data_IF_565734924390
#
_entry.id   IF_565734924390
#
_cell.length_a   1.000
_cell.length_b   1.000
_cell.length_c   1.000
_cell.angle_alpha   90.00
_cell.angle_beta   90.00
_cell.angle_gamma   90.00
#
_symmetry.space_group_name_H-M   'P 1'
#
loop_
_entity.id
_entity.type
_entity.pdbx_description
1 polymer ?
#
# COMPACT_ATOMS: atom_id res chain seq x y z
N UNK A 1 -15.34 46.99 -13.34
CA UNK A 1 -14.70 46.31 -12.88
C UNK A 1 -15.42 45.35 -12.56
N UNK A 2 -16.28 43.94 -13.30
CA UNK A 2 -16.47 42.69 -12.67
C UNK A 2 -15.59 42.14 -12.13
N UNK A 3 -15.77 41.19 -11.32
CA UNK A 3 -14.87 40.36 -11.05
C UNK A 3 -16.23 39.30 -10.96
N UNK A 4 -15.74 38.21 -11.57
CA UNK A 4 -15.99 36.65 -11.86
C UNK A 4 -16.16 36.06 -10.60
N UNK A 5 -17.59 34.99 -10.44
CA UNK A 5 -16.86 34.49 -9.11
C UNK A 5 -16.20 32.56 -9.78
N UNK A 6 -15.02 32.68 -8.97
CA UNK A 6 -14.36 31.45 -8.79
C UNK A 6 -15.50 30.22 -8.85
N UNK A 7 -15.65 29.45 -9.65
CA UNK A 7 -16.38 28.26 -9.68
C UNK A 7 -15.18 27.14 -8.79
N UNK A 8 -15.53 27.25 -7.59
CA UNK A 8 -15.01 26.39 -6.55
C UNK A 8 -16.38 24.84 -6.64
N UNK A 9 -15.71 24.36 -7.30
CA UNK A 9 -16.86 22.71 -7.07
C UNK A 9 -17.18 22.42 -5.68
N UNK A 10 -17.94 21.35 -5.72
CA UNK A 10 -18.64 21.56 -4.08
C UNK A 10 -17.70 21.09 -3.20
N UNK A 11 -17.30 21.59 -1.93
CA UNK A 11 -16.48 21.08 -0.89
C UNK A 11 -15.61 20.10 -0.82
N UNK A 12 -17.02 18.99 -0.87
CA UNK A 12 -16.16 17.70 -0.63
C UNK A 12 -15.42 17.26 -1.36
N UNK A 13 -15.57 17.75 -3.05
CA UNK A 13 -14.53 17.28 -4.12
C UNK A 13 -13.00 17.70 -3.69
N UNK A 14 -13.01 19.03 -3.29
CA UNK A 14 -11.62 19.70 -3.30
C UNK A 14 -10.93 19.01 -2.04
N UNK A 15 -11.74 19.23 -0.75
CA UNK A 15 -11.16 18.41 0.04
C UNK A 15 -10.68 16.79 0.65
N UNK A 16 -11.42 16.35 -0.22
CA UNK A 16 -11.04 14.50 -0.79
C UNK A 16 -9.87 14.48 -1.83
N UNK A 17 -9.52 15.84 -3.20
CA UNK A 17 -8.36 15.83 -3.48
C UNK A 17 -7.43 15.51 -2.57
N UNK A 18 -7.28 17.15 -1.79
CA UNK A 18 -6.41 17.49 -0.85
C UNK A 18 -6.05 16.42 0.14
N UNK A 19 -6.86 15.34 0.94
CA UNK A 19 -6.58 14.24 1.95
C UNK A 19 -6.09 13.69 0.43
N UNK A 20 -6.37 12.91 -0.98
CA UNK A 20 -5.71 12.02 -1.73
C UNK A 20 -4.27 12.43 -1.93
N UNK A 21 -4.13 13.92 -2.22
CA UNK A 21 -2.71 13.81 -2.66
C UNK A 21 -1.49 13.91 -0.66
N UNK A 22 -2.23 14.50 0.17
CA UNK A 22 -1.83 14.78 1.26
C UNK A 22 -1.48 13.38 2.00
N UNK A 23 -2.40 12.03 1.73
CA UNK A 23 -1.89 11.05 2.39
C UNK A 23 -1.18 9.82 1.25
N UNK A 24 -1.39 10.58 -0.15
CA UNK A 24 -0.45 9.22 -0.91
C UNK A 24 0.86 9.88 -0.93
N UNK A 25 1.39 11.06 -0.24
CA UNK A 25 3.02 11.93 0.18
C UNK A 25 3.27 10.95 0.97
N UNK A 26 2.53 10.48 2.28
CA UNK A 26 3.14 9.90 3.40
C UNK A 26 3.40 8.52 2.75
N UNK A 27 2.52 8.17 2.42
CA UNK A 27 2.70 6.69 2.07
C UNK A 27 3.80 6.47 0.63
N UNK A 28 4.30 7.44 -0.08
CA UNK A 28 5.37 7.87 -0.83
C UNK A 28 6.62 7.55 -0.05
N UNK A 29 6.83 8.63 1.05
CA UNK A 29 7.65 8.55 1.92
C UNK A 29 8.38 7.68 2.49
N UNK A 30 6.56 6.58 3.10
CA UNK A 30 6.70 5.27 3.68
C UNK A 30 7.59 4.50 2.61
N UNK A 31 7.73 4.39 1.34
CA UNK A 31 8.53 3.78 0.40
C UNK A 31 7.77 3.29 -0.39
N UNK A 32 6.19 3.14 -1.04
CA UNK A 32 5.03 3.39 -1.65
C UNK A 32 5.70 3.88 -3.03
N UNK A 33 5.41 3.00 -3.91
CA UNK A 33 5.62 3.75 -5.30
C UNK A 33 4.69 5.00 -5.75
N UNK A 34 5.12 6.34 -5.83
CA UNK A 34 4.35 7.57 -5.88
C UNK A 34 2.87 7.42 -6.89
N UNK A 35 2.93 6.75 -7.91
CA UNK A 35 1.65 6.12 -8.27
C UNK A 35 0.46 5.13 -7.72
N UNK A 36 0.88 4.31 -7.42
CA UNK A 36 0.46 3.00 -6.27
C UNK A 36 0.16 3.90 -5.02
N UNK A 37 0.56 5.11 -4.46
CA UNK A 37 0.18 5.82 -3.04
C UNK A 37 -1.00 6.32 -3.40
N UNK A 38 -0.82 7.22 -4.78
CA UNK A 38 -2.03 8.00 -5.15
C UNK A 38 -3.78 6.96 -5.47
N UNK A 39 -3.16 5.92 -6.32
CA UNK A 39 -4.35 5.27 -6.46
C UNK A 39 -4.69 4.35 -5.45
N UNK A 40 -4.25 3.78 -4.31
CA UNK A 40 -4.42 3.35 -3.07
C UNK A 40 -5.41 4.23 -2.63
N UNK A 41 -5.17 5.72 -2.39
CA UNK A 41 -5.67 6.04 -1.46
C UNK A 41 -7.02 7.11 -2.74
N UNK A 42 -7.22 6.92 -3.31
CA UNK A 42 -8.16 7.34 -4.57
C UNK A 42 -9.30 6.22 -4.26
N UNK A 43 -8.70 4.77 -4.15
CA UNK A 43 -9.65 4.01 -3.58
C UNK A 43 -10.33 3.57 -2.51
N UNK A 44 -9.00 4.64 -1.65
CA UNK A 44 -9.63 4.34 0.03
C UNK A 44 -10.62 5.48 0.17
N UNK A 45 -10.83 6.61 -0.93
CA UNK A 45 -11.47 7.80 -0.75
C UNK A 45 -12.88 7.77 -1.23
N UNK A 46 -13.24 6.73 -2.20
CA UNK A 46 -14.32 6.75 -2.68
C UNK A 46 -15.25 5.76 -1.89
N UNK A 47 -16.47 6.68 -2.19
CA UNK A 47 -18.10 5.88 -2.22
C UNK A 47 -18.49 5.34 -2.42
N UNK A 48 -17.67 4.87 -3.96
CA UNK A 48 -18.28 3.64 -5.03
C UNK A 48 -17.95 2.49 -4.19
N UNK A 49 -17.09 2.58 -3.18
CA UNK A 49 -16.18 1.21 -3.33
C UNK A 49 -15.15 0.26 -3.58
N UNK A 50 -15.49 0.99 -5.24
CA UNK A 50 -14.68 0.19 -6.43
C UNK A 50 -14.74 1.24 -7.36
N UNK A 51 -13.39 1.70 -8.29
CA UNK A 51 -13.33 2.06 -9.29
C UNK A 51 -12.47 1.95 -10.47
N UNK A 52 -13.16 2.02 -11.99
CA UNK A 52 -12.42 1.70 -13.07
C UNK A 52 -10.98 2.74 -13.31
N UNK A 53 -10.33 2.11 -14.10
CA UNK A 53 -9.19 2.89 -14.53
C UNK A 53 -9.11 3.81 -14.80
N UNK A 54 -10.38 4.05 -15.99
CA UNK A 54 -11.28 5.66 -16.26
C UNK A 54 -11.53 6.30 -15.40
N UNK A 55 -12.13 5.90 -14.78
CA UNK A 55 -12.35 6.88 -13.29
C UNK A 55 -11.21 7.07 -12.58
N UNK A 56 -10.29 6.19 -12.21
CA UNK A 56 -8.80 6.64 -11.22
C UNK A 56 -8.13 7.76 -11.93
N UNK A 57 -8.55 7.31 -13.44
CA UNK A 57 -7.56 8.62 -14.14
C UNK A 57 -8.23 10.15 -13.87
N UNK A 58 -9.06 10.13 -13.91
CA UNK A 58 -10.53 11.23 -13.69
C UNK A 58 -10.04 11.50 -12.17
N UNK A 59 -10.19 10.88 -11.26
CA UNK A 59 -10.43 11.22 -9.80
C UNK A 59 -8.65 11.64 -9.80
N UNK A 60 -7.88 11.36 -10.21
CA UNK A 60 -6.10 11.32 -10.08
C UNK A 60 -5.51 12.67 -11.05
N UNK A 61 -6.74 12.78 -12.09
CA UNK A 61 -6.36 14.03 -13.45
C UNK A 61 -4.91 13.40 -13.73
N UNK A 62 -4.92 12.43 -14.54
CA UNK A 62 -3.55 11.64 -15.22
C UNK A 62 -4.17 11.13 -16.54
N UNK A 63 -3.03 10.26 -17.46
CA UNK A 63 -3.94 9.48 -18.28
C UNK A 63 -4.20 7.90 -17.87
N UNK A 64 -5.33 7.20 -18.42
CA UNK A 64 -5.00 6.01 -17.85
C UNK A 64 -3.93 4.62 -18.24
N UNK A 65 -3.29 5.10 -19.03
CA UNK A 65 -1.80 4.94 -19.27
C UNK A 65 -0.98 4.33 -18.12
N UNK A 66 -1.23 5.29 -17.12
CA UNK A 66 -0.26 5.57 -16.15
C UNK A 66 -0.86 5.08 -14.57
N UNK A 67 -1.98 4.59 -14.90
CA UNK A 67 -2.79 3.76 -13.78
C UNK A 67 -2.59 2.37 -13.78
N UNK A 68 -2.36 1.77 -14.96
CA UNK A 68 -1.78 0.23 -15.19
C UNK A 68 -0.89 -0.29 -14.51
N UNK A 69 0.42 0.13 -14.06
CA UNK A 69 1.62 0.07 -13.70
C UNK A 69 1.14 -0.15 -12.09
N UNK A 70 0.51 1.04 -11.57
CA UNK A 70 0.35 1.01 -10.31
C UNK A 70 -0.49 0.29 -10.04
N UNK A 71 -1.66 0.25 -10.45
CA UNK A 71 -3.08 -1.55 -10.25
C UNK A 71 -2.16 -3.03 -10.49
N UNK A 72 -1.23 -2.80 -11.54
CA UNK A 72 -0.65 -4.22 -11.36
C UNK A 72 0.50 -4.36 -9.63
N UNK A 73 1.29 -3.12 -9.98
CA UNK A 73 2.08 -3.34 -8.25
C UNK A 73 1.05 -3.79 -6.86
N UNK A 74 -0.02 -3.02 -6.68
CA UNK A 74 -1.16 -3.02 -5.90
C UNK A 74 -1.54 -4.45 -5.80
N UNK A 75 -1.92 -4.32 -6.76
CA UNK A 75 -2.54 -6.46 -6.70
C UNK A 75 -1.42 -7.01 -6.43
N UNK A 76 -0.27 -6.83 -6.93
CA UNK A 76 0.56 -8.18 -6.86
C UNK A 76 1.33 -7.74 -5.37
N UNK A 77 1.28 -6.89 -4.75
CA UNK A 77 1.63 -6.85 -2.87
C UNK A 77 0.24 -6.78 -2.28
N UNK A 78 -0.75 -7.53 -2.94
CA UNK A 78 -2.27 -7.66 -2.25
C UNK A 78 -3.02 -6.53 -1.46
N UNK A 79 -2.65 -5.61 -1.90
CA UNK A 79 -3.95 -4.64 -1.45
C UNK A 79 -4.92 -4.08 -1.90
N UNK A 80 -5.07 -4.38 -3.52
CA UNK A 80 -5.99 -4.35 -4.46
C UNK A 80 -6.46 -5.48 -5.12
N UNK A 81 -7.79 -5.39 -4.95
CA UNK A 81 -7.94 -6.57 -5.84
C UNK A 81 -9.06 -6.16 -7.06
N UNK A 82 -8.96 -7.24 -8.25
CA UNK A 82 -9.44 -6.90 -9.73
C UNK A 82 -10.67 -7.52 -9.20
N UNK A 83 -12.23 -6.97 -9.96
CA UNK A 83 -13.60 -7.48 -9.68
C UNK A 83 -13.75 -7.14 -11.35
N UNK A 84 -14.51 -7.91 -11.51
CA UNK A 84 -15.91 -7.61 -12.86
C UNK A 84 -16.96 -7.95 -12.66
N UNK A 85 -17.98 -6.89 -12.79
CA UNK A 85 -19.30 -7.30 -12.42
C UNK A 85 -19.98 -7.50 -13.99
N UNK A 86 -20.42 -8.80 -14.05
CA UNK A 86 -21.29 -9.58 -14.86
C UNK A 86 -22.17 -8.68 -15.42
N UNK A 87 -21.45 -8.86 -17.02
CA UNK A 87 -21.65 -8.13 -18.39
C UNK A 87 -20.95 -6.87 -18.34
N UNK A 88 -20.13 -6.62 -17.50
CA UNK A 88 -19.12 -5.77 -17.85
C UNK A 88 -17.60 -5.85 -18.41
N UNK A 89 -17.68 -5.01 -19.12
CA UNK A 89 -16.04 -5.65 -19.99
C UNK A 89 -14.85 -4.65 -19.26
N UNK A 90 -15.40 -3.69 -18.36
CA UNK A 90 -14.30 -3.13 -17.50
C UNK A 90 -14.18 -3.87 -16.46
N UNK A 91 -12.71 -3.69 -15.99
CA UNK A 91 -11.69 -4.61 -14.84
C UNK A 91 -12.23 -3.30 -13.70
N UNK A 92 -12.90 -3.80 -12.10
CA UNK A 92 -13.20 -2.20 -11.68
C UNK A 92 -12.03 -3.16 -10.17
N UNK A 93 -11.53 -1.89 -9.56
CA UNK A 93 -10.27 -1.62 -8.58
C UNK A 93 -10.88 -1.43 -7.24
N UNK A 94 -11.12 -2.52 -6.11
CA UNK A 94 -11.18 -1.81 -4.64
C UNK A 94 -10.29 -2.43 -4.15
N UNK A 95 -10.41 -1.96 -2.74
CA UNK A 95 -9.17 -2.36 -1.48
C UNK A 95 -9.40 -3.89 -1.19
N UNK A 96 -8.89 -4.65 -0.93
CA UNK A 96 -8.84 -6.07 -0.68
C UNK A 96 -10.19 -6.28 0.58
N UNK A 97 -11.58 -6.53 0.48
CA UNK A 97 -12.97 -6.25 1.73
C UNK A 97 -11.97 -6.69 2.65
N UNK A 98 -10.98 -7.89 2.58
CA UNK A 98 -10.88 -8.48 4.38
C UNK A 98 -9.65 -7.96 4.85
N UNK A 99 -8.59 -7.50 4.11
CA UNK A 99 -7.08 -7.94 4.71
C UNK A 99 -6.06 -6.73 3.95
N UNK A 100 -6.15 -5.46 3.51
CA UNK A 100 -4.98 -4.74 2.89
C UNK A 100 -3.96 -4.94 4.08
N UNK A 101 -4.13 -4.74 5.09
CA UNK A 101 -3.55 -4.69 6.39
C UNK A 101 -2.89 -6.47 6.68
N UNK A 102 -3.11 -7.96 5.95
CA UNK A 102 -2.05 -8.61 5.64
C UNK A 102 -1.92 -8.68 4.42
N UNK A 103 -1.96 -7.55 3.52
CA UNK A 103 -0.89 -7.14 2.36
C UNK A 103 0.34 -7.06 3.42
N UNK A 104 0.28 -6.32 4.25
CA UNK A 104 1.53 -5.95 5.23
C UNK A 104 2.13 -7.29 5.49
N UNK A 105 1.11 -7.77 6.93
CA UNK A 105 1.52 -9.04 6.77
C UNK A 105 2.00 -10.44 6.51
N UNK A 106 1.69 -10.36 4.91
CA UNK A 106 1.76 -11.55 4.61
C UNK A 106 3.64 -11.53 4.03
N UNK A 107 4.16 -10.04 4.55
CA UNK A 107 5.96 -10.34 4.77
C UNK A 107 6.05 -11.57 5.72
N UNK A 108 5.69 -12.29 6.25
CA UNK A 108 6.55 -13.65 7.07
C UNK A 108 7.15 -14.47 5.61
N UNK A 109 6.66 -14.46 4.54
CA UNK A 109 7.87 -14.78 3.89
C UNK A 109 9.32 -14.23 3.57
N UNK A 110 9.19 -12.55 3.76
CA UNK A 110 10.42 -12.37 3.50
C UNK A 110 11.26 -11.82 4.59
N UNK A 111 11.11 -11.71 5.91
CA UNK A 111 11.46 -11.61 7.46
C UNK A 111 12.12 -12.86 7.57
N UNK A 112 11.84 -13.93 7.06
CA UNK A 112 12.35 -15.61 7.05
C UNK A 112 13.46 -15.96 6.38
N UNK A 113 12.77 -15.06 4.59
CA UNK A 113 14.13 -14.99 3.70
C UNK A 113 15.41 -13.91 4.15
N UNK A 114 15.04 -13.20 5.03
CA UNK A 114 16.15 -11.96 5.42
C UNK A 114 16.96 -12.30 5.98
N UNK A 115 16.10 -13.09 7.14
CA UNK A 115 16.97 -13.68 8.56
C UNK A 115 18.07 -14.83 8.02
N UNK A 116 17.56 -15.61 7.10
CA UNK A 116 18.36 -16.79 6.14
C UNK A 116 19.57 -16.25 5.38
N UNK A 117 19.41 -14.86 4.69
CA UNK A 117 20.55 -14.32 4.18
C UNK A 117 21.39 -13.63 4.58
N UNK A 118 21.24 -13.00 6.01
CA UNK A 118 21.93 -12.44 7.30
C UNK A 118 22.42 -13.43 8.19
N UNK A 119 22.30 -14.48 8.49
CA UNK A 119 22.79 -15.42 8.86
C UNK A 119 23.76 -16.33 8.16
N UNK A 120 23.81 -16.42 6.64
CA UNK A 120 24.77 -16.65 5.86
C UNK A 120 26.08 -15.35 5.90
N UNK A 121 25.38 -14.14 5.95
CA UNK A 121 26.19 -12.78 6.11
C UNK A 121 27.32 -12.93 7.15
N UNK A 122 26.37 -13.72 8.03
CA UNK A 122 27.24 -13.38 9.70
C UNK A 122 28.15 -14.79 8.93
N UNK A 123 28.51 -15.66 8.64
CA UNK A 123 29.12 -16.55 8.58
C UNK A 123 30.71 -16.52 7.55
N UNK A 124 29.79 -15.81 6.42
CA UNK A 124 30.76 -15.09 5.62
C UNK A 124 31.97 -13.99 6.16
N UNK A 125 31.45 -13.22 7.20
CA UNK A 125 32.41 -11.94 7.68
C UNK A 125 32.88 -12.64 8.77
N UNK A 126 32.41 -13.49 9.70
CA UNK A 126 33.34 -14.40 10.80
C UNK A 126 32.49 -13.31 11.85
N UNK A 127 31.96 -14.52 12.69
CA UNK A 127 30.69 -13.85 13.81
C UNK A 127 31.51 -12.70 14.48
N UNK A 128 32.90 -13.22 15.39
CA UNK A 128 33.64 -12.31 16.33
C UNK A 128 33.92 -10.81 15.54
N UNK A 129 33.62 -10.35 14.27
CA UNK A 129 33.75 -9.21 13.48
C UNK A 129 33.07 -8.11 13.95
N UNK A 130 33.56 -6.99 14.22
CA UNK A 130 32.20 -5.37 13.84
C UNK A 130 31.23 -5.82 13.11
N UNK A 131 31.62 -6.42 11.63
CA UNK A 131 30.64 -6.84 10.80
C UNK A 131 29.83 -7.97 10.92
N UNK A 132 30.14 -9.15 11.48
CA UNK A 132 29.27 -9.96 12.12
C UNK A 132 28.64 -9.89 13.08
N UNK A 133 28.96 -8.95 14.21
CA UNK A 133 27.91 -8.32 15.14
C UNK A 133 27.25 -7.74 15.05
N UNK A 134 26.94 -6.89 13.89
CA UNK A 134 25.70 -5.99 13.07
C UNK A 134 24.82 -6.91 12.37
N UNK A 135 25.21 -7.62 11.27
CA UNK A 135 24.75 -8.47 10.83
C UNK A 135 23.96 -9.22 11.46
N UNK A 136 24.31 -9.98 12.66
CA UNK A 136 23.85 -10.39 13.71
C UNK A 136 22.86 -9.95 14.04
N UNK A 137 23.16 -8.19 14.77
CA UNK A 137 22.10 -7.75 15.49
C UNK A 137 20.49 -7.53 14.49
N UNK A 138 21.33 -6.84 12.99
CA UNK A 138 20.31 -6.38 12.11
C UNK A 138 19.15 -8.34 12.04
N UNK A 139 19.84 -9.38 12.36
CA UNK A 139 19.06 -10.55 11.90
C UNK A 139 17.96 -10.39 13.22
N UNK A 140 18.82 -10.08 14.21
CA UNK A 140 17.78 -10.49 15.42
C UNK A 140 16.43 -10.20 15.28
N UNK A 141 16.68 -8.44 14.89
CA UNK A 141 15.80 -7.89 14.93
C UNK A 141 14.56 -7.94 13.47
N UNK A 142 14.69 -8.42 12.74
CA UNK A 142 13.83 -9.41 12.16
C UNK A 142 13.67 -10.35 11.80
N UNK A 143 13.84 -11.05 12.61
CA UNK A 143 13.57 -12.49 13.54
C UNK A 143 12.30 -11.94 13.97
N UNK A 144 12.89 -10.95 15.47
CA UNK A 144 11.64 -10.59 15.92
C UNK A 144 10.25 -9.67 15.52
N UNK A 145 10.77 -8.78 14.39
CA UNK A 145 9.41 -8.93 13.67
C UNK A 145 8.81 -9.61 12.82
N UNK A 146 9.12 -10.30 12.08
CA UNK A 146 8.83 -11.45 11.86
C UNK A 146 7.93 -12.42 12.47
N UNK A 147 8.19 -12.37 14.00
CA UNK A 147 7.38 -12.99 15.00
C UNK A 147 5.87 -12.06 15.47
N UNK A 148 6.56 -10.81 15.68
CA UNK A 148 5.27 -9.80 16.44
C UNK A 148 4.58 -9.59 15.27
N UNK A 149 4.48 -9.34 13.96
CA UNK A 149 3.75 -8.87 12.91
C UNK A 149 2.40 -9.43 12.77
N UNK A 150 2.41 -10.84 12.73
CA UNK A 150 1.13 -11.80 12.78
C UNK A 150 0.54 -11.66 14.31
N UNK A 151 0.78 -11.45 15.04
CA UNK A 151 0.80 -11.41 16.12
C UNK A 151 -0.43 -10.38 16.29
N UNK A 152 -0.04 -8.98 16.40
CA UNK A 152 -0.38 -7.44 15.86
C UNK A 152 -1.44 -7.58 15.20
N UNK A 153 -1.62 -8.05 14.14
CA UNK A 153 -2.73 -8.56 12.67
C UNK A 153 -3.63 -9.52 13.42
N UNK A 154 -3.37 -10.29 14.13
CA UNK A 154 -4.16 -11.15 14.74
C UNK A 154 -5.12 -10.41 15.84
N UNK A 155 -4.28 -9.93 16.64
CA UNK A 155 -5.07 -9.07 17.92
C UNK A 155 -5.87 -8.02 17.21
N UNK A 156 -5.46 -6.98 15.95
CA UNK A 156 -6.68 -6.08 15.52
C UNK A 156 -7.33 -7.33 14.82
N UNK A 157 -7.50 -8.15 14.17
CA UNK A 157 -8.60 -8.83 13.73
C UNK A 157 -9.75 -9.41 15.12
N UNK A 158 -9.21 -9.57 16.00
CA UNK A 158 -9.99 -9.42 17.33
C UNK A 158 -10.48 -8.45 17.68
N UNK A 159 -10.16 -7.77 17.86
CA UNK A 159 -10.70 -6.21 17.90
C UNK A 159 -11.79 -5.61 17.66
N UNK A 160 -11.31 -5.93 15.45
CA UNK A 160 -12.75 -5.59 14.77
C UNK A 160 -13.76 -6.60 14.71
N UNK A 161 -13.87 -7.65 15.28
CA UNK A 161 -14.70 -8.11 15.77
C UNK A 161 -15.55 -8.56 16.87
N UNK A 162 -15.39 -7.25 17.65
CA UNK A 162 -16.19 -7.43 19.09
C UNK A 162 -16.97 -6.18 18.79
#
# INVERSE_FOLDING_TARGET
>A
MSTTPEEHGPPGDAETRQFIEDFAIMMTDAGMQRMASRVFTALLATQKGSLTAGELADVLQISPAAVSGAVRYLTHVGLVTRAREPGERRDHYLISDDQWYEGFGRKDSIYQQLSEVLGRGVDAVGHDTPAGKRIAETRAFFEFIGKEIPVLIDRWRQEKHE
#
